data_IF_898404800306
#
_entry.id   IF_898404800306
#
_cell.length_a   1.000
_cell.length_b   1.000
_cell.length_c   1.000
_cell.angle_alpha   90.00
_cell.angle_beta   90.00
_cell.angle_gamma   90.00
#
_symmetry.space_group_name_H-M   'P 1'
#
loop_
_entity.id
_entity.type
_entity.pdbx_description
1 polymer ?
#
# COMPACT_ATOMS: atom_id res chain seq x y z
N UNK A 1 12.56 -10.36 29.06
CA UNK A 1 12.56 -8.98 29.29
C UNK A 1 11.49 -8.63 28.95
N UNK A 2 9.71 -8.34 29.53
CA UNK A 2 8.65 -7.82 28.71
C UNK A 2 8.69 -6.35 28.53
N UNK A 3 8.86 -6.08 27.59
CA UNK A 3 9.22 -4.72 27.20
C UNK A 3 7.68 -4.18 26.91
N UNK A 4 7.18 -3.55 28.40
CA UNK A 4 5.46 -3.19 28.17
C UNK A 4 5.19 -2.20 26.88
N UNK A 5 4.58 -3.28 25.87
CA UNK A 5 3.79 -2.32 25.44
C UNK A 5 2.38 -1.20 25.81
N UNK A 6 2.80 -0.18 26.03
CA UNK A 6 1.75 0.85 26.38
C UNK A 6 0.57 0.72 25.67
N UNK A 7 -0.52 -0.26 25.83
CA UNK A 7 -1.65 0.14 25.01
C UNK A 7 -2.58 0.95 25.26
N UNK A 8 -3.36 1.99 24.12
CA UNK A 8 -4.33 3.02 24.81
C UNK A 8 -3.50 4.23 24.27
N UNK A 9 -1.91 4.24 24.15
CA UNK A 9 -0.98 5.59 24.46
C UNK A 9 -1.52 6.49 23.22
N UNK A 10 -2.10 7.56 23.18
CA UNK A 10 -2.15 8.64 22.09
C UNK A 10 -0.56 9.06 21.71
N UNK A 11 0.16 8.66 20.47
CA UNK A 11 1.20 9.01 20.00
C UNK A 11 1.17 10.33 19.24
N UNK A 12 1.50 11.62 20.53
CA UNK A 12 1.85 12.79 19.65
C UNK A 12 3.07 12.73 19.06
N UNK A 13 3.18 12.72 17.69
CA UNK A 13 4.47 13.45 17.23
C UNK A 13 4.13 14.74 17.03
N UNK A 14 4.81 15.68 17.19
CA UNK A 14 5.22 17.03 17.06
C UNK A 14 6.05 16.99 16.12
N UNK A 15 4.75 17.70 15.09
CA UNK A 15 5.17 18.51 13.49
C UNK A 15 5.33 17.31 12.80
N UNK A 16 4.51 16.14 13.03
CA UNK A 16 4.35 15.10 12.46
C UNK A 16 3.02 14.60 11.83
N UNK A 17 2.25 14.57 11.06
CA UNK A 17 0.66 13.81 10.94
C UNK A 17 0.31 12.66 10.65
N UNK A 18 1.71 11.33 11.13
CA UNK A 18 1.48 10.02 10.86
C UNK A 18 2.70 9.72 10.09
N UNK A 19 2.09 8.28 9.88
CA UNK A 19 2.75 7.14 8.89
C UNK A 19 2.66 7.06 7.34
N UNK A 20 3.59 7.13 6.50
CA UNK A 20 3.27 6.27 5.32
C UNK A 20 4.49 5.11 5.37
N UNK A 21 3.39 4.01 5.44
CA UNK A 21 4.23 2.57 5.11
C UNK A 21 4.00 2.09 3.76
N UNK A 22 5.35 2.05 3.32
CA UNK A 22 5.54 1.50 2.14
C UNK A 22 5.76 -0.05 1.62
N UNK A 23 5.27 -0.82 1.56
CA UNK A 23 5.70 -2.24 1.75
C UNK A 23 4.78 -2.70 2.88
N UNK A 24 5.18 -3.90 3.27
CA UNK A 24 5.95 -5.10 3.04
C UNK A 24 5.22 -5.77 1.60
N UNK A 25 3.76 -5.06 1.31
CA UNK A 25 2.90 -6.07 0.41
C UNK A 25 2.88 -5.62 -1.40
N UNK A 26 4.15 -5.74 -1.42
CA UNK A 26 4.60 -5.30 -2.66
C UNK A 26 5.30 -6.65 -3.82
N UNK A 27 5.42 -5.82 -5.26
CA UNK A 27 5.83 -6.93 -5.78
C UNK A 27 7.70 -6.78 -5.97
N UNK A 28 8.01 -7.86 -5.99
CA UNK A 28 9.29 -8.37 -5.46
C UNK A 28 10.53 -8.11 -6.84
N UNK A 29 9.70 -8.37 -8.54
CA UNK A 29 10.60 -7.98 -9.62
C UNK A 29 10.57 -5.90 -9.19
N UNK A 30 9.53 -5.46 -8.50
CA UNK A 30 9.65 -4.28 -8.49
C UNK A 30 9.88 -3.82 -7.33
N UNK A 31 10.59 -4.20 -6.32
CA UNK A 31 11.53 -3.55 -4.93
C UNK A 31 11.88 -2.71 -4.81
N UNK A 32 12.85 -1.61 -6.16
CA UNK A 32 13.43 -1.08 -6.29
C UNK A 32 14.77 -1.41 -5.06
N UNK A 33 15.01 -0.47 -4.16
CA UNK A 33 15.55 -0.47 -2.57
C UNK A 33 15.02 -1.20 -2.01
N UNK A 34 14.13 -1.67 -2.03
CA UNK A 34 13.21 -2.74 -0.72
C UNK A 34 14.33 -3.76 -0.33
N UNK A 35 14.27 -4.01 0.71
CA UNK A 35 15.14 -5.76 1.00
C UNK A 35 13.99 -6.43 0.89
N UNK A 36 14.87 -7.61 0.28
CA UNK A 36 13.44 -8.66 0.02
C UNK A 36 13.32 -9.78 0.69
N UNK A 37 14.39 -9.77 1.14
CA UNK A 37 14.01 -10.89 2.87
C UNK A 37 12.72 -10.06 3.96
N UNK A 38 12.41 -8.85 3.79
CA UNK A 38 11.14 -8.15 3.89
C UNK A 38 9.76 -7.96 3.48
N UNK A 39 10.17 -8.44 2.09
CA UNK A 39 8.76 -8.09 1.09
C UNK A 39 8.30 -9.56 1.72
N UNK A 40 6.68 -9.78 2.10
CA UNK A 40 6.13 -10.56 1.99
C UNK A 40 5.48 -11.21 1.09
N UNK A 41 5.88 -12.41 0.81
CA UNK A 41 5.26 -13.27 -0.14
C UNK A 41 3.99 -13.59 0.52
N UNK A 42 2.87 -13.17 -0.61
CA UNK A 42 1.24 -12.74 -0.43
C UNK A 42 0.57 -14.28 -0.13
N UNK A 43 1.60 -15.10 -0.48
CA UNK A 43 0.58 -16.58 0.07
C UNK A 43 0.93 -16.47 1.85
N UNK A 44 1.11 -15.69 2.60
CA UNK A 44 0.80 -15.62 3.75
C UNK A 44 -0.89 -15.31 4.36
N UNK A 45 -1.59 -16.11 4.58
CA UNK A 45 -2.58 -15.63 5.46
C UNK A 45 -2.61 -14.59 6.16
N UNK A 46 -2.99 -13.43 6.08
CA UNK A 46 -3.26 -12.18 6.84
C UNK A 46 -2.53 -11.36 6.83
N UNK A 47 -2.44 -10.90 5.59
CA UNK A 47 -1.87 -9.16 5.12
C UNK A 47 -2.67 -8.07 5.39
N UNK A 48 -3.75 -8.19 5.54
CA UNK A 48 -5.04 -7.36 5.13
C UNK A 48 -5.47 -7.32 7.11
N UNK A 49 -5.74 -9.21 7.35
CA UNK A 49 -5.86 -9.24 8.90
C UNK A 49 -4.11 -8.11 9.81
N UNK A 50 -3.28 -8.59 9.67
CA UNK A 50 -2.50 -7.85 10.07
C UNK A 50 -2.30 -6.43 10.07
N UNK A 51 -2.74 -5.70 8.63
CA UNK A 51 -2.87 -4.21 8.49
C UNK A 51 -4.15 -4.06 9.48
N UNK A 52 -5.36 -4.63 9.42
CA UNK A 52 -6.72 -4.32 10.25
C UNK A 52 -6.46 -4.13 12.06
N UNK A 53 -5.49 -5.35 12.14
CA UNK A 53 -4.55 -5.69 13.76
C UNK A 53 -4.00 -4.23 14.29
N UNK A 54 -3.03 -3.49 13.15
CA UNK A 54 -2.10 -2.72 13.42
C UNK A 54 -2.96 -1.29 13.50
N UNK A 55 -3.88 -1.23 12.69
CA UNK A 55 -4.98 -0.34 12.40
C UNK A 55 -5.56 0.03 13.76
N UNK A 56 -6.08 -1.43 14.01
CA UNK A 56 -6.66 -1.09 15.47
C UNK A 56 -6.06 -0.86 16.42
N UNK A 57 -4.96 -1.05 16.85
CA UNK A 57 -4.07 -0.96 17.70
C UNK A 57 -3.36 0.17 17.63
N UNK A 58 -3.42 0.94 16.58
CA UNK A 58 -2.79 2.43 16.63
C UNK A 58 -3.33 2.90 15.68
N UNK A 59 -4.59 3.58 15.95
CA UNK A 59 -5.87 4.45 14.94
C UNK A 59 -5.42 5.62 14.78
N UNK A 60 -5.76 5.89 13.40
CA UNK A 60 -5.17 6.96 13.01
C UNK A 60 -3.66 7.68 12.82
N UNK A 61 -2.79 6.78 13.23
CA UNK A 61 -1.39 6.81 13.21
C UNK A 61 -0.87 6.62 11.46
N UNK A 62 -1.61 5.61 10.90
CA UNK A 62 -0.88 5.45 9.38
C UNK A 62 -1.51 6.19 8.55
N UNK A 63 -1.66 7.13 7.36
CA UNK A 63 -2.19 8.03 7.17
C UNK A 63 -1.91 6.81 5.13
N UNK A 64 -1.15 6.54 4.80
CA UNK A 64 -0.78 6.44 3.89
C UNK A 64 -0.37 4.68 3.56
N UNK A 65 -0.82 3.60 2.90
CA UNK A 65 0.07 2.14 2.64
C UNK A 65 0.42 2.21 1.26
N UNK A 66 1.67 2.26 0.68
CA UNK A 66 1.85 1.05 -0.20
C UNK A 66 1.67 0.13 -0.74
N UNK A 67 1.83 -0.49 -1.42
CA UNK A 67 1.62 -2.15 -2.15
C UNK A 67 0.99 -2.10 -3.65
N UNK A 68 1.26 -3.10 -3.90
CA UNK A 68 1.04 -3.36 -5.14
C UNK A 68 -0.07 -4.35 -5.54
N UNK A 69 -1.17 -3.36 -5.90
CA UNK A 69 -2.57 -4.08 -6.22
C UNK A 69 -2.70 -5.23 -7.12
N UNK A 70 -2.31 -5.66 -7.62
CA UNK A 70 -1.81 -6.90 -8.73
C UNK A 70 -1.97 -8.47 -7.85
N UNK A 71 -1.39 -8.30 -6.71
CA UNK A 71 -1.23 -9.33 -6.08
C UNK A 71 -2.48 -9.91 -5.07
N UNK A 72 -2.47 -11.15 -4.56
CA UNK A 72 -4.04 -11.79 -4.28
C UNK A 72 -4.40 -10.78 -3.22
N UNK A 73 -4.06 -10.30 -2.44
CA UNK A 73 -4.35 -9.35 -1.35
C UNK A 73 -4.65 -8.11 -1.89
N UNK A 74 -4.06 -7.50 -2.19
CA UNK A 74 -4.33 -6.15 -2.81
C UNK A 74 -5.76 -6.02 -2.62
N UNK A 75 -7.09 -6.22 -3.04
CA UNK A 75 -8.59 -5.94 -2.80
C UNK A 75 -8.52 -5.70 -1.54
N UNK A 76 -8.24 -6.86 -0.43
CA UNK A 76 -8.54 -6.45 1.31
C UNK A 76 -7.68 -5.42 2.07
N UNK A 77 -6.46 -5.02 0.91
CA UNK A 77 -5.86 -4.02 1.78
C UNK A 77 -6.33 -2.82 1.57
N UNK A 78 -7.12 -2.81 0.44
CA UNK A 78 -7.90 -1.02 -0.02
C UNK A 78 -8.39 -1.35 0.20
N UNK A 79 -9.69 -2.41 0.86
CA UNK A 79 -10.53 -2.12 1.44
C UNK A 79 -10.38 -1.94 3.20
N UNK A 80 -9.51 -2.72 3.56
CA UNK A 80 -9.35 -2.09 4.91
C UNK A 80 -8.42 -0.76 5.39
N UNK A 81 -7.37 -0.38 4.13
CA UNK A 81 -7.40 1.07 4.03
C UNK A 81 -8.18 2.30 4.48
N UNK A 82 -9.16 2.09 3.38
CA UNK A 82 -10.56 2.48 3.65
C UNK A 82 -11.43 2.55 4.35
N UNK A 83 -11.75 1.34 5.25
CA UNK A 83 -12.42 1.51 6.22
C UNK A 83 -11.85 2.53 7.40
N UNK A 84 -10.49 2.34 7.51
CA UNK A 84 -9.82 3.21 8.82
C UNK A 84 -9.44 4.11 8.14
N UNK A 85 -10.02 4.65 7.25
CA UNK A 85 -9.38 6.51 6.87
C UNK A 85 -7.66 6.33 6.18
N UNK A 86 -7.07 5.56 6.19
CA UNK A 86 -5.46 5.63 5.51
C UNK A 86 -5.67 5.05 3.87
N UNK A 87 -5.28 5.87 3.00
CA UNK A 87 -4.80 6.48 1.77
C UNK A 87 -4.44 4.99 1.14
N UNK A 88 -4.67 3.92 0.37
CA UNK A 88 -4.18 2.77 -0.80
C UNK A 88 -3.44 3.44 -1.53
N UNK A 89 -1.84 3.66 -1.52
CA UNK A 89 -1.47 4.36 -2.70
C UNK A 89 -0.77 2.72 -3.58
N UNK A 90 -0.66 2.73 -5.33
CA UNK A 90 -0.45 1.98 -6.04
C UNK A 90 1.23 2.01 -6.23
N UNK A 91 2.23 1.19 -5.73
CA UNK A 91 3.94 1.34 -5.48
C UNK A 91 4.37 -0.20 -5.45
N UNK A 92 5.92 0.05 -6.06
CA UNK A 92 6.42 -1.12 -5.97
C UNK A 92 5.56 -2.14 -7.12
N UNK A 93 5.06 -2.42 -8.27
CA UNK A 93 3.65 -2.73 -8.43
C UNK A 93 4.37 -3.21 -9.84
N UNK A 94 4.28 -4.38 -10.42
CA UNK A 94 3.89 -5.31 -11.70
C UNK A 94 2.41 -4.87 -12.69
N UNK A 95 1.51 -4.21 -11.90
CA UNK A 95 0.12 -4.14 -12.20
C UNK A 95 -0.16 -3.87 -13.86
N UNK A 96 -0.42 -4.35 -14.48
CA UNK A 96 -0.75 -3.97 -15.56
C UNK A 96 -2.12 -2.84 -15.76
N UNK A 97 -2.22 -2.32 -17.03
CA UNK A 97 -3.72 -1.14 -17.25
C UNK A 97 -5.22 -1.71 -17.05
N UNK A 98 -5.52 -3.27 -16.96
CA UNK A 98 -6.19 -3.40 -16.66
C UNK A 98 -6.44 -3.74 -14.87
N UNK A 99 -4.95 -4.49 -14.42
CA UNK A 99 -5.28 -4.85 -12.69
C UNK A 99 -5.32 -3.27 -12.01
N UNK A 100 -4.98 -1.83 -13.08
CA UNK A 100 -4.80 -0.56 -12.08
C UNK A 100 -6.97 -0.28 -12.20
N UNK A 101 -7.06 -0.51 -13.72
CA UNK A 101 -8.52 0.10 -13.30
C UNK A 101 -9.39 -0.99 -12.55
N UNK A 102 -8.96 -2.09 -11.94
CA UNK A 102 -9.46 -2.66 -11.28
C UNK A 102 -9.47 -2.40 -9.76
N UNK A 103 -8.08 -1.67 -9.41
CA UNK A 103 -7.58 -1.02 -8.46
C UNK A 103 -8.05 0.11 -7.62
N UNK A 104 -8.45 0.77 -8.94
CA UNK A 104 -9.46 2.18 -8.78
C UNK A 104 -10.98 1.63 -8.61
N UNK A 105 -11.54 0.60 -9.34
CA UNK A 105 -12.52 0.41 -8.70
C UNK A 105 -12.73 0.20 -7.02
N UNK A 106 -11.47 -0.54 -6.27
CA UNK A 106 -11.33 -0.77 -5.42
C UNK A 106 -11.04 0.38 -4.03
N UNK A 107 -10.99 1.78 -4.84
CA UNK A 107 -10.74 2.86 -4.10
C UNK A 107 -8.83 3.69 -4.13
N UNK A 108 -8.57 2.62 -5.02
CA UNK A 108 -6.75 3.20 -4.64
C UNK A 108 -7.03 4.36 -6.08
N UNK A 109 -6.17 5.60 -5.50
CA UNK A 109 -6.21 6.99 -5.88
C UNK A 109 -5.00 7.72 -6.25
N UNK A 110 -4.18 7.10 -5.43
CA UNK A 110 -2.73 7.43 -5.30
C UNK A 110 -1.76 6.55 -5.95
N UNK A 111 -0.37 7.26 -6.82
CA UNK A 111 0.72 6.48 -6.91
C UNK A 111 1.78 6.89 -6.62
N UNK A 112 2.33 6.30 -5.57
CA UNK A 112 4.09 6.35 -5.32
C UNK A 112 4.45 6.53 -6.52
N UNK A 113 5.52 7.45 -6.15
CA UNK A 113 6.98 7.78 -6.99
C UNK A 113 6.37 7.65 -8.39
N UNK A 114 5.19 7.84 -8.86
CA UNK A 114 4.89 8.00 -10.17
C UNK A 114 6.43 7.75 -11.30
N UNK A 115 6.63 6.43 -11.93
CA UNK A 115 7.41 5.91 -12.71
C UNK A 115 8.53 5.21 -12.53
N UNK A 116 8.95 5.29 -11.03
CA UNK A 116 9.78 4.40 -10.00
C UNK A 116 8.97 2.86 -9.92
N UNK A 117 10.17 1.86 -9.81
CA UNK A 117 9.65 0.88 -9.57
C UNK A 117 8.41 0.39 -9.86
N UNK A 118 8.06 0.56 -11.32
CA UNK A 118 6.33 -0.06 -12.23
C UNK A 118 7.04 0.04 -13.57
N UNK A 119 6.13 -0.92 -14.21
CA UNK A 119 6.45 -1.17 -15.63
C UNK A 119 6.64 -0.04 -16.84
N UNK A 120 7.39 0.00 -17.55
CA UNK A 120 7.62 0.89 -18.14
C UNK A 120 6.11 1.99 -19.30
N UNK A 121 6.31 3.46 -19.13
CA UNK A 121 5.13 3.49 -20.61
C UNK A 121 5.31 3.29 -21.36
N UNK A 122 4.41 3.17 -22.21
CA UNK A 122 4.85 2.82 -23.78
C UNK A 122 3.20 3.40 -24.50
N UNK A 123 3.35 3.91 -25.98
CA UNK A 123 2.53 4.27 -26.10
C UNK A 123 1.04 3.51 -26.80
N UNK A 124 1.54 2.49 -27.04
CA UNK A 124 0.67 1.44 -26.67
C UNK A 124 -0.11 0.39 -25.41
N UNK A 125 0.65 0.81 -24.49
CA UNK A 125 0.48 0.75 -23.20
C UNK A 125 0.72 1.20 -22.35
N UNK A 126 -0.06 2.55 -21.97
CA UNK A 126 0.51 3.59 -20.80
C UNK A 126 0.65 3.21 -19.70
N UNK A 127 0.25 1.43 -18.96
CA UNK A 127 0.97 1.37 -18.06
C UNK A 127 -0.04 1.64 -16.60
N UNK A 128 0.61 1.77 -15.40
CA UNK A 128 -0.26 2.13 -14.15
C UNK A 128 -0.19 4.06 -14.43
N UNK A 129 0.59 4.60 -14.63
CA UNK A 129 0.47 6.18 -14.99
C UNK A 129 -0.10 6.73 -15.89
N UNK A 130 -0.90 5.78 -16.66
CA UNK A 130 -2.16 6.28 -17.26
C UNK A 130 -3.14 7.46 -16.78
N UNK A 131 -3.07 8.60 -17.29
CA UNK A 131 -4.26 9.72 -16.61
C UNK A 131 -5.41 9.35 -17.52
N UNK A 132 -6.20 8.84 -16.67
CA UNK A 132 -7.72 8.98 -16.89
C UNK A 132 -8.22 9.80 -15.12
N UNK A 133 -9.17 10.47 -15.89
CA UNK A 133 -9.61 11.93 -14.32
C UNK A 133 -9.70 10.79 -13.14
N UNK A 134 -9.71 9.86 -12.86
CA UNK A 134 -9.90 8.71 -11.76
C UNK A 134 -8.96 8.74 -10.19
N UNK A 135 -7.40 9.19 -11.27
CA UNK A 135 -6.35 8.86 -10.11
C UNK A 135 -5.92 10.24 -9.94
N UNK A 136 -6.12 11.00 -9.03
CA UNK A 136 -5.79 12.44 -8.59
C UNK A 136 -6.27 12.25 -6.80
#
# INVERSE_FOLDING_TARGET
MDRGLVRGATLVLPDRIGLHLEGPFIAEEFRGAQATELIWDGARDGSAQFLANLLREFPGLLKILTFAPERPDGRDLAEVCLEHGVIPSAGHTAADLAQMELAVQWGVRHITHAFNAMPATHHRNPGICYNNASII
#
